data_IF_835645335511
#
_entry.id   IF_835645335511
#
_cell.length_a   1.000
_cell.length_b   1.000
_cell.length_c   1.000
_cell.angle_alpha   90.00
_cell.angle_beta   90.00
_cell.angle_gamma   90.00
#
_symmetry.space_group_name_H-M   'P 1'
#
loop_
_entity.id
_entity.type
_entity.pdbx_description
1 polymer ?
#
# COMPACT_ATOMS: atom_id res chain seq x y z
N UNK A 1 -11.90 -8.59 -3.85
CA UNK A 1 -10.92 -8.04 -5.14
C UNK A 1 -9.59 -8.12 -4.26
N UNK A 2 -9.40 -7.56 -3.34
CA UNK A 2 -7.91 -7.75 -2.51
C UNK A 2 -7.20 -8.93 -2.79
N UNK A 3 -8.04 -10.00 -2.79
CA UNK A 3 -6.90 -11.11 -2.89
C UNK A 3 -6.79 -12.01 -4.21
N UNK A 4 -7.17 -11.19 -4.89
CA UNK A 4 -6.75 -11.49 -6.69
C UNK A 4 -5.83 -10.42 -7.36
N UNK A 5 -5.66 -9.44 -6.50
CA UNK A 5 -4.16 -8.17 -6.36
C UNK A 5 -3.05 -9.24 -5.79
N UNK A 6 -3.40 -9.52 -5.11
CA UNK A 6 -2.49 -10.83 -4.06
C UNK A 6 -2.05 -11.49 -4.73
N UNK A 7 -3.00 -12.34 -5.12
CA UNK A 7 -2.78 -13.38 -6.07
C UNK A 7 -1.83 -13.16 -7.27
N UNK A 8 -1.77 -12.07 -8.11
CA UNK A 8 -1.54 -11.55 -9.58
C UNK A 8 0.17 -10.85 -8.73
N UNK A 9 0.39 -10.82 -7.33
CA UNK A 9 1.66 -9.66 -7.32
C UNK A 9 2.87 -10.88 -6.59
N UNK A 10 2.04 -11.82 -5.70
CA UNK A 10 2.85 -13.40 -6.13
C UNK A 10 3.58 -13.99 -7.11
N UNK A 11 2.21 -13.99 -8.19
CA UNK A 11 2.90 -14.50 -9.33
C UNK A 11 4.15 -13.80 -10.15
N UNK A 12 3.56 -12.30 -10.12
CA UNK A 12 4.76 -11.61 -10.93
C UNK A 12 6.30 -11.83 -10.04
N UNK A 13 6.31 -11.40 -8.47
CA UNK A 13 7.17 -12.03 -7.60
C UNK A 13 8.25 -13.17 -8.02
N UNK A 14 7.88 -14.49 -8.38
CA UNK A 14 8.33 -15.72 -8.58
C UNK A 14 8.62 -15.95 -9.80
N UNK A 15 8.04 -15.24 -10.40
CA UNK A 15 8.77 -14.89 -12.08
C UNK A 15 9.32 -13.92 -12.16
N UNK A 16 9.88 -12.99 -11.36
CA UNK A 16 11.15 -11.84 -11.32
C UNK A 16 12.24 -12.58 -10.68
N UNK A 17 12.03 -13.12 -9.37
CA UNK A 17 13.01 -13.21 -8.87
C UNK A 17 14.23 -14.19 -8.93
N UNK A 18 13.84 -14.56 -10.24
CA UNK A 18 14.36 -15.90 -11.20
C UNK A 18 15.64 -15.15 -12.03
N UNK A 19 15.43 -14.10 -12.37
CA UNK A 19 15.88 -13.03 -13.36
C UNK A 19 17.07 -12.77 -13.05
N UNK A 20 18.39 -12.54 -13.51
CA UNK A 20 19.55 -11.96 -13.56
C UNK A 20 19.40 -10.43 -13.22
N UNK A 21 19.84 -9.74 -12.01
CA UNK A 21 20.20 -8.77 -12.12
C UNK A 21 18.63 -8.20 -11.01
N UNK A 22 17.65 -8.72 -10.22
CA UNK A 22 17.04 -8.91 -9.29
C UNK A 22 17.47 -8.68 -8.06
N UNK A 23 17.55 -7.20 -7.64
CA UNK A 23 17.83 -6.53 -6.43
C UNK A 23 16.94 -6.71 -5.42
N UNK A 24 16.64 -7.59 -4.32
CA UNK A 24 15.83 -7.33 -3.10
C UNK A 24 15.24 -5.73 -2.79
N UNK A 25 14.33 -5.55 -3.08
CA UNK A 25 13.83 -4.10 -2.28
C UNK A 25 14.39 -4.02 -0.84
N UNK A 26 15.23 -2.51 -0.97
CA UNK A 26 15.82 -2.25 0.35
C UNK A 26 15.06 -2.52 1.65
N UNK A 27 15.40 -2.98 2.69
CA UNK A 27 14.66 -3.09 3.75
C UNK A 27 14.10 -1.59 3.96
N UNK A 28 13.01 -1.66 4.11
CA UNK A 28 12.48 -0.42 4.90
C UNK A 28 12.44 -0.34 6.85
N UNK A 29 12.37 1.03 6.88
CA UNK A 29 12.61 0.83 8.63
C UNK A 29 11.24 0.61 8.85
N UNK A 30 10.76 0.42 10.12
CA UNK A 30 9.63 -0.57 10.18
C UNK A 30 8.55 1.06 10.65
N UNK A 31 7.89 1.63 9.11
CA UNK A 31 7.79 2.77 10.05
C UNK A 31 5.86 2.31 9.56
N UNK A 32 5.07 1.28 9.86
CA UNK A 32 3.98 0.70 10.33
C UNK A 32 3.10 2.26 10.12
N UNK A 33 2.54 2.50 8.82
CA UNK A 33 1.51 3.72 8.97
C UNK A 33 1.49 5.28 9.14
N UNK A 34 2.85 5.23 9.14
CA UNK A 34 3.09 7.07 9.58
C UNK A 34 4.27 7.17 8.44
N UNK A 35 4.25 8.84 8.01
CA UNK A 35 3.09 9.61 7.70
C UNK A 35 2.01 9.80 6.64
N UNK A 36 2.54 9.53 5.93
CA UNK A 36 1.46 9.72 4.50
C UNK A 36 -0.03 9.03 4.53
N UNK A 37 0.13 8.17 5.35
CA UNK A 37 -1.47 7.58 5.13
C UNK A 37 -2.41 8.07 6.67
N UNK A 38 -1.46 9.06 7.30
CA UNK A 38 -2.02 9.79 8.47
C UNK A 38 -2.87 11.16 8.12
N UNK A 39 -1.72 11.91 6.74
CA UNK A 39 -2.20 12.72 6.25
C UNK A 39 -3.57 12.22 5.35
N UNK A 40 -3.55 11.44 4.77
CA UNK A 40 -4.51 10.85 4.18
C UNK A 40 -6.07 10.90 4.49
N UNK A 41 -6.12 10.21 5.45
CA UNK A 41 -6.75 10.06 6.72
C UNK A 41 -7.79 11.37 7.66
N UNK A 42 -6.40 12.27 7.53
CA UNK A 42 -6.44 13.81 8.38
C UNK A 42 -7.78 14.74 7.31
N UNK A 43 -6.95 14.36 5.44
CA UNK A 43 -7.62 14.71 4.88
C UNK A 43 -8.98 14.69 4.22
N UNK A 44 -9.25 13.22 4.56
CA UNK A 44 -10.40 12.27 4.24
C UNK A 44 -11.35 12.92 4.94
N UNK A 45 -11.07 13.14 6.49
CA UNK A 45 -11.83 13.95 7.45
C UNK A 45 -12.39 14.90 7.68
N UNK A 46 -11.34 15.75 6.98
CA UNK A 46 -11.69 17.28 6.61
C UNK A 46 -12.97 17.87 5.89
N UNK A 47 -12.57 16.78 4.93
CA UNK A 47 -13.37 16.66 3.32
C UNK A 47 -14.69 16.42 3.41
N UNK A 48 -14.82 15.38 4.05
CA UNK A 48 -15.80 14.78 4.40
C UNK A 48 -17.06 15.40 5.30
N UNK A 49 -16.18 16.11 6.88
CA UNK A 49 -16.78 17.12 7.25
C UNK A 49 -17.44 18.63 6.53
N UNK A 50 -16.79 19.10 5.86
CA UNK A 50 -16.79 19.96 4.89
C UNK A 50 -17.74 19.79 3.67
N UNK A 51 -18.26 18.41 3.40
CA UNK A 51 -19.33 17.98 2.55
C UNK A 51 -20.68 18.10 3.60
N UNK A 52 -20.84 17.92 4.59
CA UNK A 52 -21.82 17.31 5.55
C UNK A 52 -22.11 18.87 5.91
N UNK A 53 -21.29 20.25 5.77
CA UNK A 53 -22.16 21.38 5.85
C UNK A 53 -22.29 22.26 4.73
N UNK A 54 -21.96 21.72 3.24
CA UNK A 54 -22.02 21.93 2.01
C UNK A 54 -23.83 21.70 1.93
N UNK A 55 -24.34 22.70 1.26
CA UNK A 55 -25.76 22.71 0.84
C UNK A 55 -25.68 22.77 -0.57
N UNK A 56 -24.79 23.20 -1.43
CA UNK A 56 -24.63 23.07 -2.69
C UNK A 56 -24.17 21.39 -3.25
N UNK A 57 -25.36 20.78 -4.09
CA UNK A 57 -25.24 19.22 -4.15
C UNK A 57 -23.79 19.63 -5.72
N UNK A 58 -23.97 20.27 -6.01
CA UNK A 58 -22.60 20.27 -7.08
C UNK A 58 -21.22 20.55 -6.54
N UNK A 59 -21.36 21.09 -5.11
CA UNK A 59 -20.30 21.38 -4.59
C UNK A 59 -19.82 20.34 -3.74
N UNK A 60 -20.52 19.75 -2.77
CA UNK A 60 -20.64 18.36 -2.48
C UNK A 60 -20.24 17.29 -2.89
N UNK A 61 -21.05 17.25 -4.29
CA UNK A 61 -20.41 16.07 -4.81
C UNK A 61 -18.85 15.97 -5.39
N UNK A 62 -18.57 17.32 -5.66
CA UNK A 62 -17.31 17.64 -6.12
C UNK A 62 -16.32 17.39 -4.91
N UNK A 63 -16.31 17.86 -3.90
CA UNK A 63 -15.91 17.61 -2.62
C UNK A 63 -15.77 15.81 -2.05
N UNK A 64 -16.68 15.27 -2.44
CA UNK A 64 -16.85 13.39 -2.40
C UNK A 64 -15.94 12.96 -3.42
N UNK A 65 -15.59 13.56 -4.68
CA UNK A 65 -14.91 13.25 -5.57
C UNK A 65 -13.66 13.49 -5.45
N UNK A 66 -13.04 14.16 -5.08
CA UNK A 66 -12.02 14.25 -4.01
C UNK A 66 -11.49 13.32 -2.70
N UNK A 67 -12.53 13.03 -1.92
CA UNK A 67 -12.52 11.73 -1.10
C UNK A 67 -12.19 10.78 -1.71
N UNK A 68 -12.71 10.51 -2.60
CA UNK A 68 -12.70 9.12 -3.39
C UNK A 68 -11.18 9.19 -3.90
N UNK A 69 -10.30 10.26 -4.62
CA UNK A 69 -9.48 10.39 -5.05
C UNK A 69 -8.22 9.77 -3.86
N UNK A 70 -8.61 10.40 -2.75
CA UNK A 70 -7.04 10.00 -1.83
C UNK A 70 -7.56 9.04 -0.95
N UNK A 71 -9.30 8.38 -0.90
CA UNK A 71 -9.08 6.62 -0.22
C UNK A 71 -8.51 6.05 -1.20
N UNK A 72 -8.45 6.45 -2.48
CA UNK A 72 -7.49 5.51 -3.57
C UNK A 72 -5.97 5.18 -3.48
N UNK A 73 -5.27 7.11 -3.06
CA UNK A 73 -4.12 6.47 -2.70
C UNK A 73 -3.62 5.88 -1.42
N UNK A 74 -4.67 5.78 -0.71
CA UNK A 74 -4.62 5.59 1.19
C UNK A 74 -4.85 3.96 0.70
N UNK A 75 -5.22 3.46 0.08
CA UNK A 75 -5.60 1.55 -0.07
C UNK A 75 -4.24 1.23 -1.00
N UNK A 76 -3.59 2.35 -2.09
CA UNK A 76 -2.55 1.83 -2.69
C UNK A 76 -1.36 1.89 -1.78
N UNK A 77 -1.19 2.91 -0.94
CA UNK A 77 -0.26 3.21 0.07
C UNK A 77 -0.15 1.91 1.01
N UNK A 78 -1.72 1.70 1.24
CA UNK A 78 -1.25 0.57 2.62
C UNK A 78 -1.15 -0.86 1.39
N UNK A 79 -1.47 -1.50 0.49
CA UNK A 79 -0.60 -2.16 -0.59
C UNK A 79 0.51 -2.50 -0.88
N UNK A 80 0.69 -1.16 -1.09
CA UNK A 80 2.89 -1.02 -1.35
C UNK A 80 3.19 -1.41 0.76
N UNK A 81 2.74 -1.16 1.27
CA UNK A 81 3.25 -1.35 2.49
C UNK A 81 3.43 -2.60 2.73
N UNK A 82 2.46 -3.84 2.50
CA UNK A 82 1.96 -5.07 2.60
C UNK A 82 2.96 -5.54 1.55
N UNK A 83 2.65 -5.34 0.66
CA UNK A 83 3.70 -6.10 -0.23
C UNK A 83 5.68 -6.13 -0.06
N UNK A 84 5.88 -4.87 0.47
CA UNK A 84 6.91 -4.64 1.17
C UNK A 84 7.37 -5.64 2.28
N UNK A 85 6.56 -5.81 3.17
CA UNK A 85 6.38 -6.61 4.86
C UNK A 85 6.19 -8.00 4.05
N UNK A 86 5.74 -8.61 2.95
CA UNK A 86 5.69 -9.81 2.03
C UNK A 86 7.48 -10.35 1.95
N UNK A 87 7.77 -9.19 0.70
CA UNK A 87 9.28 -9.44 0.75
C UNK A 87 10.32 -9.63 1.50
N UNK A 88 10.07 -8.65 2.02
CA UNK A 88 11.03 -9.20 3.61
C UNK A 88 11.04 -10.35 4.14
N UNK A 89 9.59 -10.55 4.87
CA UNK A 89 9.55 -12.09 5.28
C UNK A 89 9.84 -13.23 4.30
N UNK A 90 9.90 -13.01 2.89
CA UNK A 90 10.47 -14.17 2.05
C UNK A 90 12.41 -13.86 2.38
N UNK A 91 12.42 -12.64 1.94
CA UNK A 91 14.24 -12.86 2.56
C UNK A 91 14.38 -13.33 3.39
N UNK A 92 13.94 -13.04 4.70
CA UNK A 92 14.06 -13.42 5.76
C UNK A 92 14.36 -15.26 5.37
N UNK A 93 13.04 -15.49 4.92
CA UNK A 93 13.17 -17.41 4.92
C UNK A 93 14.01 -17.63 3.87
N UNK A 94 14.27 -17.33 3.14
CA UNK A 94 15.85 -17.84 1.90
C UNK A 94 16.97 -17.46 2.79
N UNK A 95 17.02 -16.31 3.79
CA UNK A 95 18.56 -16.61 4.17
C UNK A 95 18.67 -17.70 5.63
N UNK A 96 17.03 -17.77 6.17
CA UNK A 96 17.34 -18.42 7.14
C UNK A 96 17.65 -20.20 6.65
N UNK A 97 17.00 -20.36 5.18
CA UNK A 97 17.24 -21.79 4.98
C UNK A 97 18.73 -21.69 3.50
N UNK A 98 19.57 -21.04 3.57
CA UNK A 98 20.94 -20.77 3.47
C UNK A 98 21.54 -20.93 4.65
N UNK A 99 21.33 -20.44 5.42
CA UNK A 99 22.62 -20.49 6.87
C UNK A 99 22.08 -22.41 7.36
N UNK A 100 21.13 -22.77 7.23
CA UNK A 100 20.60 -24.08 8.05
C UNK A 100 21.55 -25.12 6.83
N UNK A 101 21.58 -24.67 5.53
CA UNK A 101 21.91 -25.40 4.47
C UNK A 101 23.45 -25.39 4.03
N UNK A 102 24.26 -24.84 4.72
CA UNK A 102 25.69 -24.38 4.72
C UNK A 102 26.20 -24.40 5.80
#
# INVERSE_FOLDING_TARGET
MFEKIMERKIKQWDEEKNKPGCVPPPPVDNTFGKPIEQEYIETIEALIIKASKENEIEKKETILKQVKSIEMKLLISYENQGLHLIAQKMQKRVQEFRQKNL
#
